data_IF_073753413949
#
_entry.id   IF_073753413949
#
_cell.length_a   1.000
_cell.length_b   1.000
_cell.length_c   1.000
_cell.angle_alpha   90.00
_cell.angle_beta   90.00
_cell.angle_gamma   90.00
#
_symmetry.space_group_name_H-M   'P 1'
#
loop_
_entity.id
_entity.type
_entity.pdbx_description
1 polymer ?
#
# COMPACT_ATOMS: atom_id res chain seq x y z
N UNK A 1 7.21 21.87 -10.13
CA UNK A 1 6.99 20.76 -7.88
C UNK A 1 7.37 19.56 -8.09
N UNK A 2 8.35 19.10 -7.11
CA UNK A 2 8.23 17.73 -7.29
C UNK A 2 7.27 16.82 -6.74
N UNK A 3 7.39 15.88 -8.17
CA UNK A 3 6.03 14.58 -8.23
C UNK A 3 6.18 13.85 -6.74
N UNK A 4 5.41 14.34 -5.69
CA UNK A 4 5.53 13.20 -4.75
C UNK A 4 5.25 12.12 -4.68
N UNK A 5 3.80 11.63 -6.05
CA UNK A 5 3.41 9.95 -5.76
C UNK A 5 4.44 9.52 -7.13
N UNK A 6 5.65 9.92 -7.74
CA UNK A 6 6.42 9.56 -8.89
C UNK A 6 7.32 9.80 -7.78
N UNK A 7 8.07 10.04 -7.08
CA UNK A 7 8.64 10.10 -6.21
C UNK A 7 8.70 8.38 -4.81
N UNK A 8 7.49 8.55 -4.76
CA UNK A 8 6.83 7.30 -3.66
C UNK A 8 6.94 6.14 -4.43
N UNK A 9 6.76 5.92 -5.51
CA UNK A 9 6.28 5.35 -6.86
C UNK A 9 7.49 4.71 -7.44
N UNK A 10 8.94 5.38 -7.43
CA UNK A 10 9.83 5.09 -7.27
C UNK A 10 10.39 4.54 -6.41
N UNK A 11 10.41 5.11 -5.15
CA UNK A 11 10.67 4.46 -4.06
C UNK A 11 10.44 2.49 -3.61
N UNK A 12 8.52 2.78 -4.12
CA UNK A 12 8.19 1.57 -4.20
C UNK A 12 9.21 0.27 -5.42
N UNK A 13 9.19 0.72 -6.51
CA UNK A 13 9.53 0.05 -7.27
C UNK A 13 11.50 -0.62 -6.78
N UNK A 14 12.35 0.40 -6.11
CA UNK A 14 13.17 0.23 -5.79
C UNK A 14 13.24 -0.98 -4.69
N UNK A 15 12.61 -0.68 -3.75
CA UNK A 15 12.67 -1.09 -2.38
C UNK A 15 11.67 -2.39 -2.22
N UNK A 16 10.57 -2.82 -2.72
CA UNK A 16 9.76 -3.54 -3.04
C UNK A 16 9.78 -4.59 -3.92
N UNK A 17 10.35 -3.80 -5.25
CA UNK A 17 10.96 -5.09 -6.39
C UNK A 17 12.03 -4.79 -7.06
N UNK A 18 12.98 -4.86 -5.88
CA UNK A 18 14.27 -4.45 -6.40
C UNK A 18 14.90 -3.87 -7.98
N UNK A 19 14.05 -3.02 -8.39
CA UNK A 19 14.03 -2.26 -9.92
C UNK A 19 13.27 -3.34 -10.38
N UNK A 20 12.89 -4.05 -10.85
CA UNK A 20 12.35 -5.02 -11.83
C UNK A 20 11.54 -4.08 -12.39
N UNK A 21 11.20 -4.31 -13.31
CA UNK A 21 10.31 -3.20 -14.44
C UNK A 21 9.52 -4.37 -14.86
N UNK A 22 9.87 -5.81 -15.13
CA UNK A 22 8.68 -6.71 -15.41
C UNK A 22 7.39 -6.68 -14.64
N UNK A 23 8.19 -6.58 -13.15
CA UNK A 23 6.73 -6.58 -12.17
C UNK A 23 6.00 -5.33 -12.21
N UNK A 24 6.61 -3.89 -11.86
CA UNK A 24 5.99 -3.24 -11.86
C UNK A 24 6.70 -1.69 -12.14
N UNK A 25 5.99 -0.86 -13.05
CA UNK A 25 6.74 0.04 -13.80
C UNK A 25 6.73 1.26 -12.67
N UNK A 26 7.36 2.28 -12.56
CA UNK A 26 6.88 3.68 -12.11
C UNK A 26 5.81 4.55 -12.42
N UNK A 27 5.53 4.01 -13.28
CA UNK A 27 4.10 4.76 -14.03
C UNK A 27 3.21 3.76 -13.87
N UNK A 28 2.96 2.58 -13.84
CA UNK A 28 2.12 2.10 -13.50
C UNK A 28 1.75 2.10 -11.59
N UNK A 29 2.89 2.67 -11.12
CA UNK A 29 2.61 2.52 -9.57
C UNK A 29 2.18 4.33 -9.03
N UNK A 30 2.69 4.75 -9.98
CA UNK A 30 2.38 6.11 -9.88
C UNK A 30 0.78 6.78 -9.60
N UNK A 31 0.24 6.11 -11.37
CA UNK A 31 -0.67 6.09 -11.76
C UNK A 31 -1.73 5.67 -10.86
N UNK A 32 -1.75 4.22 -10.14
CA UNK A 32 -2.33 3.84 -9.35
C UNK A 32 -2.55 4.87 -8.21
N UNK A 33 -1.41 5.24 -7.29
CA UNK A 33 -1.38 5.81 -6.47
C UNK A 33 -2.30 6.94 -6.02
N UNK A 34 -2.17 7.78 -7.20
CA UNK A 34 -3.18 8.98 -7.80
C UNK A 34 -4.59 8.53 -7.72
N UNK A 35 -4.83 7.66 -8.34
CA UNK A 35 -6.39 7.17 -8.47
C UNK A 35 -6.86 6.56 -7.17
N UNK A 36 -5.62 6.19 -5.97
CA UNK A 36 -6.15 5.51 -5.06
C UNK A 36 -6.28 7.14 -3.72
N UNK A 37 -5.74 8.05 -4.24
CA UNK A 37 -5.63 9.22 -2.98
C UNK A 37 -6.86 9.18 -2.42
N UNK A 38 -8.45 9.07 -2.92
CA UNK A 38 -9.35 8.80 -2.26
C UNK A 38 -9.03 7.98 -1.01
N UNK A 39 -8.39 6.75 -0.92
CA UNK A 39 -8.82 6.42 -0.34
C UNK A 39 -8.35 6.35 0.99
N UNK A 40 -6.97 7.12 0.78
CA UNK A 40 -5.98 7.40 2.10
C UNK A 40 -7.01 8.36 2.43
N UNK A 41 -7.24 9.61 2.01
CA UNK A 41 -8.27 10.35 2.51
C UNK A 41 -9.27 10.23 3.90
N UNK A 42 -9.67 9.07 2.90
CA UNK A 42 -10.83 8.55 3.95
C UNK A 42 -10.16 7.88 5.19
N UNK A 43 -8.78 7.26 5.10
CA UNK A 43 -8.09 6.34 6.16
C UNK A 43 -7.76 7.33 7.35
N UNK A 44 -7.03 8.68 7.12
CA UNK A 44 -6.51 9.32 7.01
C UNK A 44 -7.47 10.75 7.92
N UNK A 45 -8.41 11.08 7.37
CA UNK A 45 -9.40 12.31 7.41
C UNK A 45 -8.63 13.51 6.45
N UNK A 46 -7.75 13.14 5.83
CA UNK A 46 -7.23 14.24 5.27
C UNK A 46 -7.51 14.61 3.51
N UNK A 47 -7.12 15.29 2.98
CA UNK A 47 -7.58 16.14 1.66
C UNK A 47 -6.48 16.12 0.69
N UNK A 48 -5.42 15.25 0.67
CA UNK A 48 -4.52 15.41 -0.62
C UNK A 48 -4.86 15.38 -1.95
N UNK A 49 -4.64 16.08 -2.86
CA UNK A 49 -5.53 16.08 -4.34
C UNK A 49 -4.12 16.74 -5.31
N UNK A 50 -4.49 16.05 -6.57
CA UNK A 50 -3.18 15.96 -7.28
C UNK A 50 -1.67 15.30 -6.98
N UNK A 51 -1.33 15.29 -8.43
CA UNK A 51 0.02 14.66 -8.35
C UNK A 51 1.57 14.59 -7.35
N UNK A 52 1.41 16.23 -6.88
CA UNK A 52 2.26 16.57 -5.80
C UNK A 52 1.17 16.01 -4.03
N UNK A 53 0.24 15.46 -4.56
CA UNK A 53 -0.25 15.13 -2.73
C UNK A 53 -1.03 15.94 -2.18
N UNK A 54 -1.04 17.45 -2.60
CA UNK A 54 -1.38 18.39 -1.88
C UNK A 54 -2.79 18.61 -1.45
N UNK A 55 -2.98 18.92 0.21
CA UNK A 55 -4.01 19.02 0.82
C UNK A 55 -4.08 20.59 1.40
N UNK A 56 -5.23 21.01 2.39
CA UNK A 56 -5.42 21.96 3.09
C UNK A 56 -3.89 22.07 4.05
N UNK A 57 -3.11 21.16 3.98
CA UNK A 57 -2.23 21.32 5.12
C UNK A 57 -0.71 21.57 4.57
N UNK A 58 -0.55 21.43 3.55
CA UNK A 58 0.20 21.09 2.74
C UNK A 58 0.55 19.82 1.96
N UNK A 59 1.68 19.24 1.84
CA UNK A 59 2.20 18.15 0.91
C UNK A 59 1.74 17.00 1.62
N UNK A 60 1.75 16.33 0.77
CA UNK A 60 1.73 15.06 1.87
C UNK A 60 2.90 14.28 2.79
N UNK A 61 2.64 14.29 4.07
CA UNK A 61 3.98 13.60 4.96
C UNK A 61 4.06 12.19 4.80
N UNK A 62 5.36 12.06 5.18
CA UNK A 62 5.80 10.63 5.00
C UNK A 62 5.28 9.37 5.55
N UNK A 63 4.75 9.82 7.15
CA UNK A 63 3.33 8.80 7.50
C UNK A 63 2.03 8.40 6.62
N UNK A 64 1.51 9.69 6.05
CA UNK A 64 0.20 9.45 5.00
C UNK A 64 1.20 8.38 3.53
N UNK A 65 2.36 8.71 3.37
CA UNK A 65 3.43 8.17 2.26
C UNK A 65 2.92 6.54 2.48
N UNK A 66 3.42 6.17 4.13
CA UNK A 66 3.63 4.90 4.21
C UNK A 66 1.93 4.45 4.12
N UNK A 67 1.05 4.61 4.67
CA UNK A 67 -0.46 4.10 4.21
C UNK A 67 -0.48 4.00 3.15
N UNK A 68 -0.16 4.98 2.05
CA UNK A 68 -0.67 4.45 0.51
C UNK A 68 0.34 3.79 0.16
N UNK A 69 1.51 3.59 0.70
CA UNK A 69 2.12 2.41 0.24
C UNK A 69 2.16 1.14 0.83
N UNK A 70 1.58 1.14 1.92
CA UNK A 70 0.75 -0.21 2.19
C UNK A 70 -0.48 -0.71 1.43
N UNK A 71 -1.52 0.26 0.98
CA UNK A 71 -2.41 0.11 0.29
C UNK A 71 -2.23 0.14 -1.01
N UNK A 72 -1.00 0.34 -1.39
CA UNK A 72 -0.55 0.10 -2.65
C UNK A 72 -0.68 -1.85 -2.74
N UNK A 73 0.46 -1.85 -1.80
CA UNK A 73 1.05 -3.66 -1.74
C UNK A 73 0.18 -4.31 -1.43
N UNK A 74 -0.97 -3.95 -0.41
CA UNK A 74 -1.84 -5.22 -0.39
C UNK A 74 -3.03 -4.92 -2.06
N UNK A 75 -3.24 -4.20 -2.63
CA UNK A 75 -3.64 -4.49 -3.99
C UNK A 75 -2.76 -5.46 -4.71
N UNK A 76 -1.70 -5.12 -5.13
CA UNK A 76 -0.79 -5.56 -5.63
C UNK A 76 -0.61 -7.19 -5.20
N UNK A 77 -0.57 -7.64 -3.69
CA UNK A 77 -0.60 -9.17 -3.57
C UNK A 77 -2.16 -9.76 -4.08
N UNK A 78 -2.74 -8.78 -3.72
CA UNK A 78 -4.62 -9.48 -3.81
C UNK A 78 -4.86 -9.56 -5.73
N UNK A 79 -4.27 -8.77 -6.39
CA UNK A 79 -3.97 -9.00 -7.62
C UNK A 79 -3.41 -10.07 -8.16
N UNK A 80 -2.07 -10.52 -7.50
CA UNK A 80 -1.56 -11.99 -7.65
C UNK A 80 -1.76 -12.99 -7.07
N UNK A 81 -2.38 -12.97 -5.76
CA UNK A 81 -3.64 -13.81 -5.44
C UNK A 81 -4.49 -14.12 -6.72
N UNK A 82 -5.19 -13.26 -6.99
CA UNK A 82 -5.94 -13.47 -8.72
C UNK A 82 -5.39 -14.20 -9.73
N UNK A 83 -4.27 -13.70 -10.35
CA UNK A 83 -3.70 -14.35 -10.85
C UNK A 83 -3.06 -15.61 -11.05
N UNK A 84 -2.91 -16.00 -9.82
CA UNK A 84 -2.28 -17.50 -9.13
C UNK A 84 -3.38 -18.16 -9.53
N UNK A 85 -4.93 -17.53 -9.39
CA UNK A 85 -6.16 -18.52 -9.44
C UNK A 85 -6.22 -18.72 -10.95
N UNK A 86 -6.38 -17.59 -11.76
CA UNK A 86 -6.47 -17.41 -13.06
C UNK A 86 -6.35 -18.38 -14.20
N UNK A 87 -4.51 -18.86 -13.98
CA UNK A 87 -4.53 -20.22 -14.17
C UNK A 87 -4.91 -21.54 -14.40
N UNK A 88 -5.81 -21.55 -13.15
CA UNK A 88 -6.23 -22.89 -13.32
C UNK A 88 -7.73 -22.81 -13.45
N UNK A 89 -8.69 -21.67 -14.05
CA UNK A 89 -9.44 -21.31 -15.02
C UNK A 89 -9.48 -21.29 -16.31
N UNK A 90 -7.95 -21.10 -17.05
CA UNK A 90 -8.08 -20.75 -18.49
C UNK A 90 -7.31 -22.18 -19.07
N UNK A 91 -6.60 -22.84 -18.27
CA UNK A 91 -6.03 -23.76 -18.89
C UNK A 91 -7.11 -25.24 -18.98
N UNK A 92 -7.47 -25.31 -20.29
CA UNK A 92 -8.22 -26.24 -20.63
C UNK A 92 -7.28 -27.77 -20.83
N UNK A 93 -6.25 -27.72 -20.25
CA UNK A 93 -5.55 -28.50 -19.87
C UNK A 93 -5.20 -29.51 -18.67
N UNK A 94 -5.85 -30.72 -18.95
CA UNK A 94 -6.30 -31.55 -17.51
C UNK A 94 -5.05 -31.84 -16.41
N UNK A 95 -3.86 -31.26 -17.24
CA UNK A 95 -2.72 -31.21 -15.71
C UNK A 95 -2.76 -30.52 -14.87
N UNK A 96 -3.30 -29.54 -14.71
CA UNK A 96 -2.93 -28.02 -13.68
C UNK A 96 -3.46 -28.16 -12.39
N UNK A 97 -4.53 -29.16 -12.30
CA UNK A 97 -5.16 -29.40 -11.03
C UNK A 97 -4.37 -30.90 -10.41
N UNK A 98 -3.69 -31.29 -10.90
CA UNK A 98 -2.47 -32.39 -10.84
C UNK A 98 -2.03 -32.18 -9.50
N UNK A 99 -1.53 -32.42 -8.93
CA UNK A 99 -0.66 -31.98 -7.48
C UNK A 99 0.67 -33.04 -7.64
N UNK A 100 0.27 -33.84 -8.27
CA UNK A 100 1.61 -34.95 -8.56
C UNK A 100 1.01 -36.41 -9.29
N UNK A 101 1.90 -36.65 -9.76
CA UNK A 101 2.11 -37.89 -10.56
C UNK A 101 2.99 -38.73 -10.25
N UNK A 102 2.71 -39.50 -10.27
CA UNK A 102 3.73 -41.01 -10.23
C UNK A 102 3.66 -41.97 -11.23
N UNK A 103 4.41 -42.36 -11.74
CA UNK A 103 4.90 -43.16 -12.41
C UNK A 103 6.20 -44.22 -12.41
N UNK A 104 5.97 -45.15 -11.96
CA UNK A 104 6.72 -46.63 -11.28
C UNK A 104 7.62 -45.52 -10.19
N UNK A 105 8.48 -45.53 -10.24
CA UNK A 105 10.27 -44.86 -9.49
C UNK A 105 10.16 -43.49 -8.90
N UNK A 106 9.60 -42.85 -10.81
CA UNK A 106 9.30 -41.05 -10.84
C UNK A 106 8.52 -40.76 -10.29
N UNK A 107 8.05 -39.74 -9.80
CA UNK A 107 7.18 -38.52 -9.21
C UNK A 107 7.49 -37.53 -9.47
N UNK A 108 6.45 -36.72 -10.25
CA UNK A 108 6.47 -35.42 -10.57
C UNK A 108 5.45 -34.24 -9.36
N UNK A 109 5.95 -33.49 -8.69
CA UNK A 109 4.61 -32.79 -7.85
C UNK A 109 4.72 -31.67 -8.66
N UNK A 110 3.76 -31.19 -8.54
CA UNK A 110 3.34 -29.53 -9.71
C UNK A 110 2.99 -28.79 -8.28
N UNK A 111 3.80 -27.51 -8.24
CA UNK A 111 3.00 -26.50 -8.01
C UNK A 111 1.33 -26.34 -7.23
N UNK A 112 0.65 -26.24 -6.18
CA UNK A 112 -0.19 -25.66 -5.80
C UNK A 112 -0.47 -24.10 -6.18
N UNK A 113 -1.08 -24.03 -7.10
CA UNK A 113 -1.73 -22.47 -6.96
C UNK A 113 -2.68 -21.96 -6.03
N UNK A 114 -3.64 -22.77 -5.24
CA UNK A 114 -4.06 -22.80 -4.23
C UNK A 114 -3.61 -22.11 -3.21
N UNK A 115 -2.65 -22.98 -2.73
CA UNK A 115 -1.75 -22.38 -1.72
C UNK A 115 -0.99 -21.41 -1.96
N UNK A 116 -0.49 -20.86 -3.07
CA UNK A 116 0.33 -19.63 -3.86
C UNK A 116 -0.67 -18.54 -3.70
N UNK A 117 -1.74 -18.72 -4.21
CA UNK A 117 -2.88 -17.79 -3.99
C UNK A 117 -3.12 -17.32 -2.49
N UNK A 118 -3.40 -18.32 -1.18
CA UNK A 118 -3.60 -17.65 -0.10
C UNK A 118 -2.28 -17.33 1.05
N UNK A 119 -1.20 -17.90 0.05
CA UNK A 119 0.22 -16.93 0.71
C UNK A 119 -0.02 -15.75 0.40
N UNK A 120 -0.33 -15.34 -1.15
CA UNK A 120 -0.59 -13.92 -1.45
C UNK A 120 -1.63 -13.09 -0.59
N UNK A 121 -2.80 -13.70 -0.41
CA UNK A 121 -4.17 -13.19 0.46
C UNK A 121 -3.70 -13.16 2.22
N UNK A 122 -2.63 -13.99 2.54
CA UNK A 122 -2.27 -13.79 3.80
C UNK A 122 -1.18 -12.19 3.74
N UNK A 123 -0.19 -12.05 2.70
CA UNK A 123 0.37 -10.73 2.74
C UNK A 123 -0.33 -10.01 2.35
N UNK A 124 -1.80 -9.62 1.70
CA UNK A 124 -1.98 -8.72 1.32
C UNK A 124 -3.08 -8.29 2.63
N UNK A 125 -3.60 -8.81 3.85
CA UNK A 125 -4.36 -8.80 4.94
C UNK A 125 -3.30 -8.34 5.62
N UNK A 126 -2.02 -8.76 6.07
CA UNK A 126 -0.85 -8.26 6.38
C UNK A 126 -0.44 -6.91 6.65
N UNK A 127 -1.14 -6.44 5.06
CA UNK A 127 -0.50 -5.19 4.32
C UNK A 127 -1.78 -4.14 5.35
N UNK A 128 -2.90 -4.58 5.02
CA UNK A 128 -4.15 -3.85 5.24
C UNK A 128 -4.41 -3.63 6.81
N UNK A 129 -3.69 -5.00 7.59
CA UNK A 129 -3.41 -4.68 9.13
C UNK A 129 -2.43 -3.37 9.17
N UNK A 130 -1.33 -3.35 8.55
CA UNK A 130 -0.80 -2.42 8.66
C UNK A 130 -1.11 -0.80 8.27
N UNK A 131 -2.14 -1.26 7.23
CA UNK A 131 -2.83 0.30 7.01
C UNK A 131 -3.54 0.74 8.01
N UNK A 132 -4.50 -0.51 8.95
CA UNK A 132 -5.14 0.25 9.68
C UNK A 132 -4.49 0.82 11.13
N UNK A 133 -3.52 -0.13 11.56
CA UNK A 133 -2.05 0.78 12.71
C UNK A 133 -1.77 1.91 12.30
N UNK A 134 -1.37 2.41 10.77
CA UNK A 134 -0.66 3.30 10.44
C UNK A 134 -1.67 4.81 10.67
N UNK A 135 -2.49 4.39 10.15
CA UNK A 135 -4.03 5.53 10.01
C UNK A 135 -4.49 5.99 11.56
N UNK A 136 -4.47 4.63 12.33
CA UNK A 136 -4.58 4.93 13.78
C UNK A 136 -3.94 5.46 14.54
N UNK A 137 -2.66 5.55 14.18
CA UNK A 137 -1.35 6.15 14.64
C UNK A 137 -1.38 7.62 14.56
N UNK A 138 -1.62 7.66 13.00
CA UNK A 138 -1.50 8.68 12.22
C UNK A 138 -2.53 9.91 13.02
N UNK A 139 -4.16 9.34 12.72
CA UNK A 139 -5.27 9.77 13.69
C UNK A 139 -5.33 10.28 14.54
N UNK A 140 -4.05 9.68 15.77
CA UNK A 140 -4.18 9.82 17.10
C UNK A 140 -3.21 10.98 17.43
N UNK A 141 -2.56 11.26 16.25
CA UNK A 141 -0.84 12.23 16.74
C UNK A 141 -1.76 13.90 15.94
N UNK A 142 -2.73 13.34 15.17
CA UNK A 142 -3.24 14.55 14.69
C UNK A 142 -4.46 15.17 15.33
N UNK A 143 -5.06 13.95 15.75
CA UNK A 143 -6.08 14.62 17.09
C UNK A 143 -5.41 15.45 18.04
N UNK A 144 -4.06 14.80 18.74
CA UNK A 144 -3.32 15.71 19.96
C UNK A 144 -3.36 17.63 19.72
N UNK A 145 -4.05 17.44 20.84
CA UNK A 145 -3.93 19.18 20.91
C UNK A 145 -2.54 19.84 20.61
N UNK A 146 -2.46 20.45 19.67
CA UNK A 146 -1.58 21.23 19.34
C UNK A 146 -1.25 22.38 20.71
N UNK A 147 -0.21 22.16 21.56
CA UNK A 147 0.29 23.17 22.67
C UNK A 147 0.33 24.63 21.51
N UNK A 148 -0.03 25.00 21.58
CA UNK A 148 -0.23 26.42 20.69
C UNK A 148 1.07 27.39 21.82
N UNK A 149 1.91 26.78 21.27
CA UNK A 149 3.85 26.67 22.43
C UNK A 149 2.94 28.96 22.54
N UNK A 150 3.33 29.32 23.47
CA UNK A 150 3.41 30.50 23.47
C UNK A 150 2.46 31.88 23.64
N UNK A 151 0.96 30.96 23.16
CA UNK A 151 -0.07 31.79 22.89
C UNK A 151 -0.86 32.11 24.31
N UNK A 152 -0.64 31.63 25.26
CA UNK A 152 -1.26 31.01 26.60
C UNK A 152 0.12 32.02 27.54
N UNK A 153 1.19 31.76 27.15
CA UNK A 153 2.54 32.60 27.91
C UNK A 153 2.35 34.09 27.06
N UNK A 154 2.28 34.56 26.03
CA UNK A 154 2.65 35.80 25.37
C UNK A 154 1.01 36.45 25.41
N UNK A 155 -0.15 35.60 25.01
CA UNK A 155 -1.25 36.45 24.39
C UNK A 155 -1.97 37.27 25.51
N UNK A 156 -1.98 36.19 26.80
CA UNK A 156 -2.36 36.95 27.42
C UNK A 156 -1.05 37.44 28.66
N UNK A 157 -0.33 38.51 27.95
CA UNK A 157 0.10 39.22 29.17
C UNK A 157 -0.76 40.22 29.64
N UNK A 158 -1.55 39.71 30.51
CA UNK A 158 -2.25 40.57 31.13
C UNK A 158 -0.90 41.29 32.17
N UNK A 159 -0.75 42.26 31.33
CA UNK A 159 0.03 43.23 32.50
C UNK A 159 -0.99 43.79 33.34
N UNK A 160 -1.26 43.39 34.92
CA UNK A 160 -1.19 43.81 35.55
C UNK A 160 -0.68 44.85 36.09
N UNK A 161 -1.39 45.80 35.78
CA UNK A 161 -0.88 47.39 36.87
C UNK A 161 -1.77 47.46 38.06
#
# INVERSE_FOLDING_TARGET
MPNVLEDLASGIVVTEFDGDTGIATVVNVSGWLFENLGQVNNYLYTNFEGEGASGTYGEMDIEAQSVLKELYLANYYNKEARNALRGITTSTASGDNVLSLRDGESAVTFVNRNEVSKVYRGLATDCMNRVTQLAAQYNIYQAQPRQLGGIDASGIGVTYT
#
